data_IF_773784687853
#
_entry.id   IF_773784687853
#
_cell.length_a   1.000
_cell.length_b   1.000
_cell.length_c   1.000
_cell.angle_alpha   90.00
_cell.angle_beta   90.00
_cell.angle_gamma   90.00
#
_symmetry.space_group_name_H-M   'P 1'
#
loop_
_entity.id
_entity.type
_entity.pdbx_description
1 polymer ?
#
# COMPACT_ATOMS: atom_id res chain seq x y z
N UNK A 1 1.33 17.41 -4.82
CA UNK A 1 0.09 17.57 -4.50
C UNK A 1 -0.87 18.23 -3.38
N UNK A 2 0.16 18.21 -1.92
CA UNK A 2 -0.02 17.63 -0.87
C UNK A 2 1.08 18.95 0.20
N UNK A 3 -0.06 19.10 1.14
CA UNK A 3 0.48 19.97 2.29
C UNK A 3 2.08 19.26 3.04
N UNK A 4 2.70 19.88 3.54
CA UNK A 4 4.09 19.23 4.37
C UNK A 4 3.79 18.34 5.03
N UNK A 5 2.75 18.14 5.86
CA UNK A 5 2.34 17.58 6.97
C UNK A 5 2.02 16.31 6.72
N UNK A 6 0.92 16.02 5.55
CA UNK A 6 0.54 15.05 4.26
C UNK A 6 1.13 14.77 3.55
N UNK A 7 2.23 15.21 3.11
CA UNK A 7 3.72 14.51 2.02
C UNK A 7 4.53 13.70 3.48
N UNK A 8 4.54 13.91 4.94
CA UNK A 8 5.26 12.92 5.55
C UNK A 8 4.35 11.82 5.92
N UNK A 9 3.13 11.68 5.66
CA UNK A 9 2.13 10.57 6.06
C UNK A 9 2.34 9.79 5.14
N UNK A 10 2.32 10.34 3.77
CA UNK A 10 2.49 9.88 2.44
C UNK A 10 3.95 9.04 2.24
N UNK A 11 4.97 9.80 2.61
CA UNK A 11 6.57 9.15 2.87
C UNK A 11 6.19 7.85 3.50
N UNK A 12 5.86 7.63 5.07
CA UNK A 12 5.68 6.97 5.82
C UNK A 12 5.43 5.62 5.13
N UNK A 13 3.68 5.78 4.61
CA UNK A 13 3.14 4.82 4.30
C UNK A 13 3.94 4.02 2.95
N UNK A 14 4.52 5.06 2.30
CA UNK A 14 5.19 4.71 1.08
C UNK A 14 6.48 3.54 1.63
N UNK A 15 7.05 3.86 2.49
CA UNK A 15 8.63 3.50 2.85
C UNK A 15 8.06 1.52 3.30
N UNK A 16 6.63 1.72 4.39
CA UNK A 16 6.57 0.49 4.52
C UNK A 16 5.89 -0.29 3.41
N UNK A 17 4.72 0.16 2.27
CA UNK A 17 4.76 -0.27 1.22
C UNK A 17 6.29 -1.19 0.52
N UNK A 18 7.34 -0.65 0.45
CA UNK A 18 8.47 -0.97 -0.13
C UNK A 18 9.08 -1.58 0.62
N UNK A 19 9.24 -1.62 1.69
CA UNK A 19 9.79 -2.79 2.94
C UNK A 19 9.17 -4.06 2.77
N UNK A 20 7.42 -4.30 2.66
CA UNK A 20 6.95 -5.10 2.46
C UNK A 20 6.78 -5.58 1.29
N UNK A 21 6.71 -5.00 0.09
CA UNK A 21 7.22 -5.52 -1.32
C UNK A 21 8.76 -5.98 -1.06
N UNK A 22 9.46 -5.58 -0.76
CA UNK A 22 11.60 -6.01 -0.54
C UNK A 22 11.39 -7.23 0.18
N UNK A 23 10.11 -7.50 1.41
CA UNK A 23 10.02 -8.64 2.37
C UNK A 23 9.64 -10.05 1.53
N UNK A 24 8.40 -9.75 0.62
CA UNK A 24 7.60 -10.52 -0.41
C UNK A 24 8.50 -10.97 -1.71
N UNK A 25 9.35 -10.13 -2.23
CA UNK A 25 10.14 -10.74 -3.36
C UNK A 25 11.75 -11.50 -2.82
N UNK A 26 12.06 -11.59 -1.18
CA UNK A 26 13.13 -12.03 -0.80
C UNK A 26 13.11 -13.68 -1.23
N UNK A 27 14.53 -13.96 -1.20
CA UNK A 27 14.12 -15.67 -1.77
C UNK A 27 13.78 -16.73 -0.23
N UNK A 28 13.94 -16.65 0.65
CA UNK A 28 13.34 -17.14 2.12
C UNK A 28 12.27 -15.90 2.29
N UNK A 29 11.10 -16.25 1.66
CA UNK A 29 10.21 -15.64 2.24
C UNK A 29 9.73 -15.71 3.31
N UNK A 30 9.34 -15.40 4.13
CA UNK A 30 8.72 -15.75 5.44
C UNK A 30 7.24 -15.27 5.46
N UNK A 31 6.15 -16.16 5.56
CA UNK A 31 4.74 -15.61 5.86
C UNK A 31 4.48 -14.44 6.85
N UNK A 32 5.58 -15.32 8.01
CA UNK A 32 4.85 -14.58 9.53
C UNK A 32 5.44 -12.59 9.10
N UNK A 33 6.82 -12.57 8.83
CA UNK A 33 7.50 -11.44 8.52
C UNK A 33 6.33 -10.38 7.20
N UNK A 34 6.11 -11.08 6.16
CA UNK A 34 5.06 -10.86 5.43
C UNK A 34 3.71 -10.05 5.86
N UNK A 35 3.16 -10.94 7.05
CA UNK A 35 2.04 -10.29 7.45
C UNK A 35 2.06 -9.12 8.63
N UNK A 36 3.41 -9.32 9.82
CA UNK A 36 3.76 -8.15 10.15
C UNK A 36 4.08 -6.56 9.65
N UNK A 37 4.85 -6.54 8.55
CA UNK A 37 4.84 -5.76 7.29
C UNK A 37 3.28 -5.37 6.88
N UNK A 38 2.74 -6.25 7.15
CA UNK A 38 0.59 -5.49 6.30
C UNK A 38 0.40 -4.96 7.53
N UNK A 39 0.62 -5.49 8.89
CA UNK A 39 0.15 -4.74 10.05
C UNK A 39 0.87 -3.44 10.15
N UNK A 40 1.69 -3.44 9.73
CA UNK A 40 2.45 -1.88 10.03
C UNK A 40 1.69 -1.06 8.54
N UNK A 41 2.00 -1.55 7.30
CA UNK A 41 1.12 -0.94 5.95
C UNK A 41 -0.77 -0.58 6.79
N UNK A 42 -1.42 -1.44 7.36
CA UNK A 42 -2.87 -1.26 7.18
C UNK A 42 -3.03 -0.35 8.51
N UNK A 43 -1.82 -0.12 9.77
CA UNK A 43 -1.92 0.48 10.94
C UNK A 43 -1.83 2.30 10.52
N UNK A 44 -0.66 2.31 9.70
CA UNK A 44 -0.55 3.85 9.05
C UNK A 44 -1.32 4.08 8.19
N UNK A 45 -1.88 3.16 6.93
CA UNK A 45 -3.14 3.95 6.44
C UNK A 45 -4.25 3.96 7.32
N UNK A 46 -4.68 3.54 8.52
CA UNK A 46 -5.62 3.98 9.49
C UNK A 46 -5.31 5.23 9.82
N UNK A 47 -4.28 5.56 10.64
CA UNK A 47 -4.17 6.67 11.59
C UNK A 47 -3.04 7.48 11.02
N UNK A 48 -2.33 7.30 9.21
CA UNK A 48 -2.32 8.86 8.88
C UNK A 48 -2.87 9.01 7.52
N UNK A 49 -3.22 8.07 6.90
CA UNK A 49 -4.21 8.16 5.34
C UNK A 49 -5.31 8.82 5.55
N UNK A 50 -6.31 7.79 6.15
CA UNK A 50 -7.61 7.50 6.12
C UNK A 50 -8.02 8.98 7.07
N UNK A 51 -7.08 9.22 7.43
CA UNK A 51 -7.77 10.88 8.62
C UNK A 51 -7.69 11.92 7.51
N UNK A 52 -7.15 12.00 6.73
CA UNK A 52 -6.59 13.42 5.96
C UNK A 52 -7.69 13.52 5.00
N UNK A 53 -8.07 15.25 4.90
CA UNK A 53 -8.88 15.52 4.09
C UNK A 53 -8.73 16.76 3.40
N UNK A 54 -9.62 17.09 2.48
CA UNK A 54 -9.22 18.12 1.24
C UNK A 54 -8.80 19.62 1.91
N UNK A 55 -8.26 19.65 3.26
CA UNK A 55 -8.25 20.83 4.35
C UNK A 55 -6.09 20.36 3.65
N UNK A 56 -6.02 19.64 4.16
CA UNK A 56 -4.59 18.87 3.82
C UNK A 56 -4.00 18.97 2.44
N UNK A 57 -4.57 19.10 1.49
CA UNK A 57 -4.01 19.72 -0.57
C UNK A 57 -4.29 21.00 -0.30
N UNK A 58 -3.51 20.80 -1.21
CA UNK A 58 -3.53 22.22 -2.27
C UNK A 58 -4.48 22.36 -2.94
N UNK A 59 -5.53 23.45 -2.84
CA UNK A 59 -7.01 23.53 -3.90
C UNK A 59 -7.20 23.34 -4.89
N UNK A 60 -5.86 23.21 -5.65
CA UNK A 60 -6.05 22.86 -7.43
C UNK A 60 -6.16 21.62 -7.01
N UNK A 61 -5.66 20.93 -6.70
CA UNK A 61 -5.64 19.22 -6.35
C UNK A 61 -6.47 18.75 -6.00
N UNK A 62 -7.26 18.90 -5.20
CA UNK A 62 -8.12 18.51 -3.98
C UNK A 62 -9.08 17.22 -5.06
N UNK A 63 -9.49 17.88 -6.10
CA UNK A 63 -10.65 16.31 -7.09
C UNK A 63 -9.45 15.20 -7.35
N UNK A 64 -7.77 15.67 -8.01
CA UNK A 64 -7.37 14.54 -8.27
C UNK A 64 -6.79 13.34 -6.94
N UNK A 65 -6.60 14.45 -5.84
CA UNK A 65 -6.20 14.07 -4.38
C UNK A 65 -7.56 12.98 -3.92
N UNK A 66 -8.39 13.43 -4.43
CA UNK A 66 -9.41 12.91 -3.82
C UNK A 66 -9.90 11.57 -4.65
N UNK A 67 -9.66 11.10 -5.76
CA UNK A 67 -9.48 10.14 -6.44
C UNK A 67 -8.41 9.37 -6.34
N UNK A 68 -7.17 9.77 -6.58
CA UNK A 68 -6.40 8.82 -5.80
C UNK A 68 -6.32 8.15 -3.88
N UNK A 69 -6.75 9.08 -3.59
CA UNK A 69 -7.10 8.18 -1.82
C UNK A 69 -8.60 7.33 -2.00
N UNK A 70 -9.29 7.54 -3.12
CA UNK A 70 -10.75 6.29 -3.35
C UNK A 70 -10.01 5.13 -3.92
N UNK A 71 -8.63 5.62 -4.58
CA UNK A 71 -8.08 4.09 -5.32
C UNK A 71 -6.86 3.54 -4.13
N UNK A 72 -6.54 3.82 -3.62
CA UNK A 72 -5.54 3.53 -2.09
C UNK A 72 -6.39 2.78 -1.13
N UNK A 73 -7.57 3.20 -0.90
CA UNK A 73 -8.21 2.72 -0.25
C UNK A 73 -9.45 1.44 -0.74
N UNK A 74 -9.14 1.09 -2.31
CA UNK A 74 -9.83 0.17 -2.33
C UNK A 74 -8.61 -0.95 -2.53
N UNK A 75 -7.39 -0.23 -3.18
CA UNK A 75 -6.08 -1.03 -3.39
C UNK A 75 -5.85 -1.88 -1.77
N UNK A 76 -6.28 -1.01 -0.82
CA UNK A 76 -5.72 -1.32 0.57
C UNK A 76 -6.52 -2.89 0.97
N UNK A 77 -7.82 -2.87 0.80
CA UNK A 77 -9.19 -3.55 0.73
C UNK A 77 -8.41 -5.12 -0.06
N UNK A 78 -7.54 -4.62 -1.14
CA UNK A 78 -7.69 -5.87 -2.49
C UNK A 78 -6.29 -6.91 -1.95
N UNK A 79 -5.47 -5.88 -1.14
CA UNK A 79 -4.15 -6.31 -0.74
C UNK A 79 -4.57 -7.25 0.25
N UNK A 80 -5.51 -7.05 1.26
CA UNK A 80 -6.07 -7.69 2.47
C UNK A 80 -6.18 -9.22 1.84
N UNK A 81 -7.29 -9.06 1.01
CA UNK A 81 -7.87 -10.54 -0.02
C UNK A 81 -6.59 -11.09 -0.51
N UNK A 82 -5.81 -10.42 -1.43
CA UNK A 82 -4.75 -10.94 -1.81
C UNK A 82 -3.41 -11.72 -0.78
N UNK A 83 -3.40 -10.94 -0.11
CA UNK A 83 -2.85 -12.01 1.03
C UNK A 83 -3.12 -13.13 1.38
N UNK A 84 -4.64 -12.85 2.37
CA UNK A 84 -5.16 -14.22 2.26
C UNK A 84 -5.30 -15.78 1.64
N UNK A 85 -5.25 -14.92 0.22
CA UNK A 85 -5.18 -15.95 -0.83
C UNK A 85 -3.55 -16.55 -1.19
N UNK A 86 -2.83 -15.91 -1.27
CA UNK A 86 -1.30 -16.74 -1.19
C UNK A 86 -1.24 -17.38 -0.26
N UNK A 87 -1.44 -16.63 1.20
CA UNK A 87 -1.27 -17.70 2.63
C UNK A 87 -2.35 -19.23 2.54
N UNK A 88 -3.32 -19.10 1.64
CA UNK A 88 -4.16 -20.63 1.63
C UNK A 88 -3.62 -21.15 -0.04
N UNK A 89 -2.46 -20.71 -0.78
CA UNK A 89 -2.12 -21.40 -1.92
C UNK A 89 -1.22 -22.83 -1.90
N UNK A 90 -1.60 -23.71 -1.79
CA UNK A 90 -0.69 -25.18 -1.05
C UNK A 90 0.20 -25.98 -2.55
N UNK A 91 -0.03 -24.82 -3.72
CA UNK A 91 0.72 -25.20 -5.02
C UNK A 91 1.79 -24.28 -4.90
N UNK A 92 3.07 -24.66 -5.55
CA UNK A 92 4.18 -23.98 -5.60
C UNK A 92 3.57 -22.54 -6.93
N UNK A 93 3.33 -23.52 -8.02
CA UNK A 93 2.68 -22.61 -9.51
C UNK A 93 1.45 -21.55 -8.59
N UNK A 94 0.85 -21.97 -7.96
CA UNK A 94 -0.46 -21.06 -7.16
C UNK A 94 -0.06 -20.01 -6.41
N UNK A 95 1.03 -20.03 -5.49
CA UNK A 95 1.74 -19.28 -4.53
C UNK A 95 2.51 -18.51 -5.73
N UNK A 96 3.39 -18.72 -6.68
CA UNK A 96 4.27 -18.34 -7.10
C UNK A 96 3.33 -16.79 -7.84
N UNK A 97 2.17 -17.12 -8.84
CA UNK A 97 1.00 -16.40 -9.87
C UNK A 97 0.40 -15.47 -8.72
N UNK A 98 0.11 -16.19 -7.17
CA UNK A 98 -0.61 -14.77 -6.04
C UNK A 98 0.67 -14.08 -6.01
N UNK A 99 1.93 -14.34 -5.32
CA UNK A 99 2.93 -13.78 -5.09
C UNK A 99 2.94 -12.40 -5.93
N UNK A 100 2.65 -13.00 -7.49
CA UNK A 100 3.58 -11.97 -8.59
C UNK A 100 1.80 -10.12 -8.39
N UNK A 101 0.63 -11.16 -8.23
CA UNK A 101 -0.72 -10.27 -8.08
C UNK A 101 -0.42 -9.20 -6.72
N UNK A 102 0.17 -9.55 -5.66
CA UNK A 102 0.48 -9.34 -4.74
C UNK A 102 1.14 -8.02 -4.91
N UNK A 103 2.58 -8.53 -5.59
CA UNK A 103 4.03 -7.41 -5.87
C UNK A 103 3.69 -6.39 -6.48
N UNK A 104 2.02 -6.64 -7.78
CA UNK A 104 1.74 -5.76 -8.69
C UNK A 104 0.78 -4.65 -7.98
N UNK A 105 0.28 -5.18 -6.97
CA UNK A 105 -0.65 -4.00 -6.25
C UNK A 105 0.20 -3.43 -5.33
N UNK A 106 1.18 -3.80 -4.62
CA UNK A 106 2.11 -2.94 -3.76
C UNK A 106 2.80 -2.16 -5.21
N UNK A 107 3.38 -2.08 -5.92
CA UNK A 107 4.09 -1.15 -7.17
C UNK A 107 2.69 -0.09 -7.45
N UNK A 108 1.24 -0.60 -7.42
CA UNK A 108 0.26 0.43 -7.66
C UNK A 108 0.12 1.32 -6.52
N UNK A 109 0.48 0.66 -5.21
CA UNK A 109 0.07 1.79 -4.00
C UNK A 109 1.61 2.61 -4.16
N UNK A 110 2.57 2.02 -3.93
CA UNK A 110 3.52 3.12 -4.04
C UNK A 110 3.73 3.98 -5.01
N UNK A 111 3.35 3.78 -6.55
CA UNK A 111 2.92 4.89 -7.97
C UNK A 111 2.03 5.90 -7.54
N UNK A 112 0.96 5.37 -6.69
CA UNK A 112 0.20 6.60 -6.43
C UNK A 112 0.32 7.24 -5.23
N UNK A 113 1.60 7.03 -4.02
CA UNK A 113 2.39 7.74 -3.31
C UNK A 113 3.24 8.97 -3.75
N UNK A 114 3.32 7.95 -4.70
CA UNK A 114 4.79 8.57 -5.74
C UNK A 114 4.12 10.20 -6.06
N UNK A 115 2.58 10.00 -6.87
CA UNK A 115 1.65 10.33 -7.43
C UNK A 115 1.31 11.84 -6.66
N UNK A 116 1.44 11.70 -4.77
CA UNK A 116 0.74 12.47 -4.17
C UNK A 116 2.00 13.36 -3.86
N UNK A 117 2.86 13.21 -4.45
CA UNK A 117 4.29 13.26 -3.78
C UNK A 117 5.06 13.93 -4.19
N UNK A 118 4.54 14.50 -5.90
CA UNK A 118 4.97 15.01 -6.58
C UNK A 118 4.42 16.60 -6.52
#
# INVERSE_FOLDING_TARGET
MVTPSSAQSYQLFQQALEQMRTALTAQDLEIAILRNNFQEVQGLFQSKILILTTDDVTPDSASRWQSLQTEIYKQMRLLETDLMLLQASRSSATFLSRQTGVKNRLNTLIQYCQELLQ
#
